data_IF_154531062494
#
_entry.id   IF_154531062494
#
_cell.length_a   1.000
_cell.length_b   1.000
_cell.length_c   1.000
_cell.angle_alpha   90.00
_cell.angle_beta   90.00
_cell.angle_gamma   90.00
#
_symmetry.space_group_name_H-M   'P 1'
#
loop_
_entity.id
_entity.type
_entity.pdbx_description
1 polymer ?
#
# COMPACT_ATOMS: atom_id res chain seq x y z
N UNK A 1 23.87 -2.39 -11.75
CA UNK A 1 22.46 -2.87 -11.10
C UNK A 1 21.41 -2.46 -10.47
N UNK A 2 20.97 -1.65 -11.00
CA UNK A 2 20.80 -0.46 -10.39
C UNK A 2 18.91 -0.98 -10.12
N UNK A 3 18.59 -1.39 -8.82
CA UNK A 3 17.24 -1.68 -8.60
C UNK A 3 16.32 -0.56 -8.27
N UNK A 4 15.01 -0.64 -9.09
CA UNK A 4 14.02 0.46 -9.04
C UNK A 4 13.14 -0.25 -7.66
N UNK A 5 12.65 1.04 -6.81
CA UNK A 5 11.82 0.12 -5.98
C UNK A 5 10.55 1.17 -7.17
N UNK A 6 9.27 0.03 -6.56
CA UNK A 6 8.30 -0.01 -7.76
C UNK A 6 7.28 -0.45 -5.82
N UNK A 7 5.98 0.62 -5.83
CA UNK A 7 4.56 0.03 -5.37
C UNK A 7 3.94 -0.15 -6.32
N UNK A 8 3.11 -1.58 -6.15
CA UNK A 8 2.10 -1.80 -6.98
C UNK A 8 0.92 -2.01 -5.95
N UNK A 9 0.16 -1.13 -6.67
CA UNK A 9 -1.50 -1.14 -5.81
C UNK A 9 -2.62 -2.47 -6.62
N UNK A 10 -3.43 -2.62 -6.24
CA UNK A 10 -4.98 -3.59 -6.78
C UNK A 10 -5.99 -3.52 -6.27
N UNK A 11 -6.88 -2.67 -6.79
CA UNK A 11 -8.34 -2.59 -6.07
C UNK A 11 -9.10 -3.66 -5.85
N UNK A 12 -10.16 -3.93 -5.53
CA UNK A 12 -11.55 -4.86 -5.31
C UNK A 12 -11.87 -5.52 -7.17
N UNK A 13 -11.95 -4.48 -7.61
CA UNK A 13 -12.64 -4.36 -9.43
C UNK A 13 -11.40 -5.21 -10.08
N UNK A 14 -9.94 -5.03 -9.68
CA UNK A 14 -8.96 -5.51 -10.53
C UNK A 14 -8.42 -5.18 -11.22
N UNK A 15 -8.74 -3.13 -10.89
CA UNK A 15 -7.59 -2.56 -11.21
C UNK A 15 -6.83 -2.29 -10.98
N UNK A 16 -5.18 -2.46 -11.08
CA UNK A 16 -4.07 -1.96 -11.22
C UNK A 16 -3.19 -1.16 -11.38
N UNK A 17 -2.51 -0.25 -10.66
CA UNK A 17 -1.69 0.49 -10.31
C UNK A 17 -0.39 0.42 -9.66
N UNK A 18 0.39 1.28 -11.20
CA UNK A 18 2.13 0.94 -10.40
C UNK A 18 2.98 2.49 -10.22
N UNK A 19 4.24 2.63 -9.30
CA UNK A 19 4.57 3.71 -8.89
C UNK A 19 5.75 3.18 -8.70
N UNK A 20 6.82 4.49 -8.96
CA UNK A 20 8.57 4.58 -8.90
C UNK A 20 8.36 5.57 -7.58
N UNK A 21 8.94 4.64 -6.58
CA UNK A 21 9.72 5.30 -5.28
C UNK A 21 10.73 5.13 -5.52
N UNK A 22 11.10 6.82 -4.89
CA UNK A 22 12.69 7.55 -4.27
C UNK A 22 13.21 6.37 -3.22
N UNK A 23 12.30 6.13 -2.18
CA UNK A 23 12.68 5.36 -1.18
C UNK A 23 11.35 4.69 -0.74
N UNK A 24 11.29 3.22 0.36
CA UNK A 24 10.29 3.00 0.95
C UNK A 24 10.19 3.71 2.00
N UNK A 25 9.51 5.23 2.36
CA UNK A 25 9.51 5.81 3.39
C UNK A 25 8.00 6.54 3.40
N UNK A 26 7.43 6.93 5.02
CA UNK A 26 6.08 7.19 4.98
C UNK A 26 5.48 8.27 4.26
N UNK A 27 6.87 9.55 3.66
CA UNK A 27 6.66 10.19 3.03
C UNK A 27 6.30 9.99 1.01
N UNK A 28 7.07 9.03 0.69
CA UNK A 28 7.02 8.46 -0.46
C UNK A 28 5.97 7.89 -0.50
N UNK A 29 5.58 6.67 0.34
CA UNK A 29 4.52 6.03 -0.05
C UNK A 29 3.14 6.98 0.12
N UNK A 30 3.07 7.79 1.20
CA UNK A 30 1.98 8.34 1.23
C UNK A 30 1.95 9.41 -0.06
N UNK A 31 2.70 10.10 -0.78
CA UNK A 31 2.81 10.73 -1.58
C UNK A 31 2.17 10.19 -2.94
N UNK A 32 2.58 8.55 -3.06
CA UNK A 32 2.27 7.76 -4.10
C UNK A 32 0.93 7.25 -4.10
N UNK A 33 0.24 6.90 -2.68
CA UNK A 33 -1.07 6.73 -2.85
C UNK A 33 -2.02 7.55 -2.92
N UNK A 34 -1.70 8.59 -1.72
CA UNK A 34 -3.33 9.86 -1.67
C UNK A 34 -3.45 10.16 -2.94
N UNK A 35 -3.54 10.26 -4.06
CA UNK A 35 -4.06 10.75 -5.33
C UNK A 35 -4.98 9.37 -5.77
N UNK A 36 -4.83 8.42 -5.30
CA UNK A 36 -5.31 7.53 -6.13
C UNK A 36 -6.17 6.16 -5.23
N UNK A 37 -6.36 7.18 -3.77
CA UNK A 37 -7.75 6.16 -3.22
C UNK A 37 -8.71 7.28 -2.38
N UNK A 38 -9.69 6.45 -2.37
CA UNK A 38 -10.43 7.34 -1.56
C UNK A 38 -10.51 8.00 -0.14
N UNK A 39 -11.51 8.42 0.46
CA UNK A 39 -11.12 8.84 2.12
C UNK A 39 -11.23 7.60 2.86
N UNK A 40 -12.16 6.61 2.57
CA UNK A 40 -12.86 5.75 2.97
C UNK A 40 -12.65 4.22 2.70
N UNK A 41 -11.22 4.51 1.74
CA UNK A 41 -10.38 3.43 1.68
C UNK A 41 -9.80 2.49 2.34
N UNK A 42 -9.36 1.62 2.47
CA UNK A 42 -8.77 0.63 2.71
C UNK A 42 -7.46 -0.07 2.60
N UNK A 43 -6.42 0.67 3.50
CA UNK A 43 -5.00 -0.13 2.60
C UNK A 43 -4.82 -0.85 3.27
N UNK A 44 -4.70 -2.48 2.32
CA UNK A 44 -4.46 -4.15 3.01
C UNK A 44 -3.06 -4.04 2.24
N UNK A 45 -1.94 -4.22 2.93
CA UNK A 45 -0.60 -4.61 2.97
C UNK A 45 -0.14 -5.17 3.69
N UNK A 46 1.52 -5.37 3.91
CA UNK A 46 2.08 -6.76 4.80
C UNK A 46 2.76 -5.98 5.74
N UNK A 47 1.93 -5.26 6.32
CA UNK A 47 1.94 -4.57 7.65
C UNK A 47 3.32 -3.85 7.71
N UNK A 48 4.36 -3.79 6.95
CA UNK A 48 5.25 -3.49 7.16
C UNK A 48 5.59 -1.38 7.95
N UNK A 49 6.42 -0.96 8.55
CA UNK A 49 6.02 0.29 9.59
C UNK A 49 6.51 1.29 8.50
N UNK A 50 6.56 1.42 7.16
CA UNK A 50 6.21 2.77 6.51
C UNK A 50 5.00 2.61 5.98
N UNK A 51 4.20 1.53 5.56
CA UNK A 51 3.21 1.53 5.10
C UNK A 51 2.06 1.77 6.51
N UNK A 52 2.28 1.02 7.41
CA UNK A 52 1.51 1.63 8.71
C UNK A 52 1.81 3.20 8.96
N UNK A 53 2.96 3.48 8.89
CA UNK A 53 2.62 5.05 8.94
C UNK A 53 2.05 5.76 7.72
N UNK A 54 2.35 5.81 6.34
CA UNK A 54 1.76 5.70 5.26
C UNK A 54 0.26 6.01 5.52
N UNK A 55 -0.29 5.06 6.30
CA UNK A 55 -1.98 5.26 6.44
C UNK A 55 -2.24 5.83 7.52
N UNK A 56 -1.35 5.75 8.81
CA UNK A 56 -1.74 7.01 9.70
C UNK A 56 -1.69 8.42 8.87
N UNK A 57 -0.76 8.55 8.26
CA UNK A 57 -0.88 9.72 7.88
C UNK A 57 -2.07 10.69 6.60
N UNK A 58 -2.22 9.16 5.74
CA UNK A 58 -3.53 9.25 5.22
C UNK A 58 -4.83 9.48 5.41
N UNK A 59 -4.93 9.22 7.23
CA UNK A 59 -6.00 8.95 8.21
C UNK A 59 -6.96 7.95 7.54
N UNK A 60 -6.70 7.11 7.20
CA UNK A 60 -6.86 5.76 6.06
C UNK A 60 -6.92 4.72 7.08
N UNK A 61 -8.11 3.53 7.17
CA UNK A 61 -7.79 2.13 7.63
C UNK A 61 -6.88 1.44 6.79
N UNK A 62 -5.84 0.78 7.78
CA UNK A 62 -5.26 -0.18 7.42
C UNK A 62 -5.15 -1.35 8.67
N UNK A 63 -4.95 -2.33 7.36
CA UNK A 63 -4.88 -3.95 7.68
C UNK A 63 -3.49 -4.70 6.99
N UNK A 64 -3.15 -5.21 7.78
CA UNK A 64 -2.36 -6.68 7.59
C UNK A 64 -2.50 -7.75 6.91
N UNK A 65 -1.83 -7.89 5.57
CA UNK A 65 -2.43 -8.97 5.48
C UNK A 65 -1.05 -10.19 6.09
N UNK A 66 -1.64 -11.39 6.93
CA UNK A 66 -0.61 -12.40 7.07
C UNK A 66 0.04 -13.55 5.82
N UNK A 67 1.00 -12.70 4.89
CA UNK A 67 1.79 -13.56 4.23
C UNK A 67 2.15 -14.60 4.58
N UNK A 68 2.51 -14.93 5.73
CA UNK A 68 3.10 -16.47 6.21
C UNK A 68 2.15 -17.28 6.35
N UNK A 69 0.94 -16.83 6.77
CA UNK A 69 -0.31 -17.66 6.83
C UNK A 69 -0.92 -17.66 5.48
N UNK A 70 -0.37 -17.92 4.48
CA UNK A 70 -0.63 -17.76 3.08
C UNK A 70 -1.88 -16.50 2.72
N UNK A 71 -2.39 -15.66 3.88
CA UNK A 71 -3.13 -15.13 3.13
C UNK A 71 -2.71 -13.68 2.09
N UNK A 72 -3.56 -13.76 1.21
CA UNK A 72 -3.33 -12.84 0.21
C UNK A 72 -4.13 -11.99 0.06
N UNK A 73 -5.35 -12.19 0.84
CA UNK A 73 -6.56 -11.11 0.74
C UNK A 73 -7.16 -11.11 1.73
N UNK A 74 -7.80 -10.12 1.78
CA UNK A 74 -9.05 -10.34 3.36
C UNK A 74 -10.23 -10.13 2.38
N UNK A 75 -11.21 -11.70 3.00
CA UNK A 75 -12.65 -11.16 1.55
C UNK A 75 -12.49 -12.64 0.52
N UNK A 76 -13.73 -12.33 0.04
CA UNK A 76 -13.94 -13.37 -1.12
C UNK A 76 -13.33 -12.50 -2.29
#
# INVERSE_FOLDING_TARGET
MDLTLVLVARDRSGATADFLLEAVSKDCLSRAIKPHIHSDAILCTDGSAAMVAAATELHVQHQAVNLSAGQRARGP
#
